data_IF_731988804208
#
_entry.id   IF_731988804208
#
_cell.length_a   1.000
_cell.length_b   1.000
_cell.length_c   1.000
_cell.angle_alpha   90.00
_cell.angle_beta   90.00
_cell.angle_gamma   90.00
#
_symmetry.space_group_name_H-M   'P 1'
#
loop_
_entity.id
_entity.type
_entity.pdbx_description
1 polymer ?
#
# COMPACT_ATOMS: atom_id res chain seq x y z
N UNK A 1 8.55 -38.21 -7.49
CA UNK A 1 8.41 -37.56 -6.61
C UNK A 1 9.33 -36.16 -6.31
N UNK A 2 8.39 -35.23 -6.43
CA UNK A 2 8.95 -33.82 -6.19
C UNK A 2 9.07 -33.33 -4.89
N UNK A 3 10.26 -33.29 -4.31
CA UNK A 3 10.65 -33.09 -2.92
C UNK A 3 10.16 -31.51 -2.80
N UNK A 4 9.25 -31.41 -2.03
CA UNK A 4 8.86 -29.83 -1.15
C UNK A 4 9.98 -29.70 -0.60
N UNK A 5 10.88 -28.84 -1.06
CA UNK A 5 11.50 -27.97 -0.27
C UNK A 5 11.68 -27.03 0.54
N UNK A 6 10.85 -27.27 1.54
CA UNK A 6 10.55 -26.25 3.31
C UNK A 6 11.80 -25.47 3.17
N UNK A 7 11.58 -23.73 2.54
CA UNK A 7 12.29 -23.07 2.78
C UNK A 7 12.61 -22.83 4.36
N UNK A 8 13.76 -22.36 4.76
CA UNK A 8 13.63 -22.00 5.94
C UNK A 8 13.36 -20.85 6.45
N UNK A 9 12.04 -20.88 6.91
CA UNK A 9 11.66 -19.72 7.40
C UNK A 9 12.81 -18.76 8.25
N UNK A 10 13.69 -18.76 8.83
CA UNK A 10 14.95 -17.45 9.09
C UNK A 10 15.34 -17.54 7.38
N UNK A 11 15.63 -17.56 6.40
CA UNK A 11 15.70 -17.43 5.14
C UNK A 11 14.71 -16.66 4.79
N UNK A 12 13.48 -16.98 4.46
CA UNK A 12 12.18 -16.24 3.84
C UNK A 12 11.93 -15.27 4.52
N UNK A 13 12.18 -14.38 6.07
CA UNK A 13 12.02 -13.29 6.71
C UNK A 13 13.40 -12.56 6.27
N UNK A 14 14.94 -13.14 6.45
CA UNK A 14 15.69 -12.51 5.68
C UNK A 14 15.20 -11.88 4.55
N UNK A 15 14.83 -12.77 3.58
CA UNK A 15 14.56 -12.36 2.18
C UNK A 15 13.46 -11.42 1.87
N UNK A 16 12.11 -11.70 2.88
CA UNK A 16 11.71 -10.17 3.16
C UNK A 16 11.82 -8.85 3.55
N UNK A 17 12.95 -8.88 4.40
CA UNK A 17 13.28 -7.56 5.02
C UNK A 17 13.94 -7.02 4.21
N UNK A 18 15.21 -7.58 3.66
CA UNK A 18 15.64 -7.16 2.74
C UNK A 18 15.26 -6.52 1.52
N UNK A 19 13.96 -7.23 0.71
CA UNK A 19 12.97 -6.57 0.18
C UNK A 19 12.82 -5.47 0.52
N UNK A 20 11.33 -5.04 1.88
CA UNK A 20 11.36 -4.33 2.31
C UNK A 20 12.01 -3.25 2.18
N UNK A 21 13.32 -3.43 2.78
CA UNK A 21 14.79 -2.17 2.82
C UNK A 21 14.98 -1.85 1.37
N UNK A 22 15.08 -2.72 0.48
CA UNK A 22 15.14 -2.01 -1.30
C UNK A 22 14.50 -1.11 -1.35
N UNK A 23 12.81 -1.69 -1.62
CA UNK A 23 11.93 -0.79 -1.63
C UNK A 23 11.75 0.69 -1.35
N UNK A 24 11.82 0.40 0.15
CA UNK A 24 12.04 1.38 0.78
C UNK A 24 13.11 2.66 0.22
N UNK A 25 14.49 1.88 -0.03
CA UNK A 25 15.48 3.15 -0.44
C UNK A 25 15.03 3.92 -1.93
N UNK A 26 14.18 2.62 -2.74
CA UNK A 26 14.00 3.25 -4.41
C UNK A 26 13.05 3.62 -4.36
N UNK A 27 11.81 3.94 -3.42
CA UNK A 27 11.27 5.07 -2.61
C UNK A 27 11.78 6.27 -2.51
N UNK A 28 13.04 6.53 -1.78
CA UNK A 28 13.59 7.32 -1.25
C UNK A 28 13.20 7.76 0.45
N UNK A 29 12.35 6.61 0.75
CA UNK A 29 12.22 6.80 2.18
C UNK A 29 12.87 6.54 3.19
N UNK A 30 13.02 7.39 4.24
CA UNK A 30 13.33 7.29 5.05
C UNK A 30 12.57 6.24 5.87
N UNK A 31 13.36 5.82 7.78
CA UNK A 31 12.94 4.19 7.69
C UNK A 31 11.32 5.34 8.90
N UNK A 32 11.76 6.13 8.78
CA UNK A 32 10.89 7.03 9.68
C UNK A 32 9.78 7.86 8.93
N UNK A 33 9.95 7.97 7.56
CA UNK A 33 8.66 8.56 6.92
C UNK A 33 8.04 7.43 6.54
N UNK A 34 8.54 5.84 6.47
CA UNK A 34 7.65 4.54 5.90
C UNK A 34 6.85 4.24 7.26
N UNK A 35 7.61 4.12 8.24
CA UNK A 35 6.76 3.91 9.42
C UNK A 35 5.04 5.41 9.76
N UNK A 36 5.45 6.57 9.40
CA UNK A 36 4.63 7.39 9.62
C UNK A 36 3.42 7.24 8.82
N UNK A 37 3.78 6.92 7.32
CA UNK A 37 3.00 6.40 5.73
C UNK A 37 2.06 5.13 6.62
N UNK A 38 3.10 4.21 7.15
CA UNK A 38 2.12 3.25 7.35
C UNK A 38 1.70 2.59 8.53
N UNK A 39 1.47 3.78 9.03
CA UNK A 39 1.05 3.94 10.86
C UNK A 39 1.53 2.53 12.43
N UNK A 40 3.20 2.06 11.48
CA UNK A 40 3.68 0.93 12.01
C UNK A 40 5.31 1.49 12.95
N UNK A 41 5.44 1.48 14.03
CA UNK A 41 6.27 1.78 15.13
C UNK A 41 7.85 1.32 13.96
N UNK A 42 8.38 2.53 14.20
CA UNK A 42 9.71 2.59 13.59
C UNK A 42 10.80 1.86 14.43
N UNK A 43 10.90 0.54 15.47
CA UNK A 43 11.39 0.33 16.22
C UNK A 43 10.69 -1.45 15.87
N UNK A 44 9.59 -0.61 15.05
CA UNK A 44 9.57 -2.76 14.79
C UNK A 44 9.47 -2.76 13.10
N UNK A 45 9.19 -1.62 12.38
CA UNK A 45 9.87 -2.09 11.01
C UNK A 45 11.30 -1.87 10.97
N UNK A 46 12.13 -1.55 11.74
CA UNK A 46 13.47 -1.91 12.25
C UNK A 46 13.82 -3.42 12.26
N UNK A 47 13.14 -3.85 13.18
CA UNK A 47 13.06 -5.49 13.54
C UNK A 47 12.58 -6.10 12.23
N UNK A 48 11.93 -5.85 11.41
CA UNK A 48 11.05 -6.28 10.09
C UNK A 48 12.11 -6.15 9.04
N UNK A 49 13.21 -5.21 8.49
CA UNK A 49 13.81 -5.11 7.37
C UNK A 49 15.20 -5.86 7.98
N UNK A 50 15.79 -6.14 9.19
CA UNK A 50 16.57 -7.26 9.40
C UNK A 50 16.28 -9.13 9.56
N UNK A 51 15.03 -9.06 8.88
CA UNK A 51 14.03 -10.38 9.54
C UNK A 51 14.09 -11.17 10.95
N UNK A 52 14.07 -9.92 12.04
CA UNK A 52 14.35 -10.29 13.18
C UNK A 52 12.69 -10.68 13.82
N UNK A 53 11.64 -10.08 13.14
CA UNK A 53 9.99 -9.98 13.14
C UNK A 53 9.44 -10.69 12.60
N UNK A 54 8.22 -11.05 12.33
CA UNK A 54 7.68 -11.65 11.49
C UNK A 54 6.32 -10.64 11.54
N UNK A 55 6.25 -9.85 10.29
CA UNK A 55 4.86 -9.01 10.20
C UNK A 55 3.36 -9.71 10.44
N UNK A 56 2.20 -8.79 10.77
CA UNK A 56 1.48 -9.55 10.48
C UNK A 56 0.40 -9.28 8.90
N UNK A 57 -0.40 -10.24 8.41
CA UNK A 57 -0.71 -9.70 6.96
C UNK A 57 -1.51 -8.25 6.92
N UNK A 58 -2.23 -7.71 7.78
CA UNK A 58 -2.25 -6.34 8.29
C UNK A 58 -1.17 -4.99 7.70
N UNK A 59 0.05 -6.02 8.29
CA UNK A 59 1.18 -4.69 8.76
C UNK A 59 1.97 -4.44 7.31
N UNK A 60 1.92 -6.05 6.35
CA UNK A 60 1.94 -6.22 5.61
C UNK A 60 1.49 -5.46 4.12
N UNK A 61 -0.33 -5.36 4.33
CA UNK A 61 -1.03 -4.81 3.50
C UNK A 61 -0.76 -3.29 3.74
N UNK A 62 -0.08 -2.58 4.42
CA UNK A 62 0.00 -1.21 5.26
C UNK A 62 1.39 -0.79 4.24
N UNK A 63 2.46 -1.83 4.64
CA UNK A 63 3.67 -1.78 3.59
C UNK A 63 3.78 -1.48 1.73
N UNK A 64 2.29 -2.65 1.65
CA UNK A 64 2.35 -2.68 0.56
C UNK A 64 1.88 -1.60 -0.35
N UNK A 65 0.89 -0.77 0.06
CA UNK A 65 -0.12 0.23 -0.24
C UNK A 65 1.12 1.46 -0.11
N UNK A 66 2.27 1.51 0.84
CA UNK A 66 3.12 2.67 0.89
C UNK A 66 4.41 2.78 0.29
N UNK A 67 4.71 1.57 0.04
CA UNK A 67 5.29 0.77 -1.14
C UNK A 67 5.55 0.69 -2.18
N UNK A 68 4.02 0.89 -2.73
CA UNK A 68 3.30 0.80 -4.43
C UNK A 68 3.54 -0.59 -4.49
N UNK A 69 3.61 -1.62 -3.79
CA UNK A 69 4.04 -3.00 -4.46
C UNK A 69 3.00 -3.83 -4.36
N UNK A 70 2.73 -5.10 -4.83
CA UNK A 70 1.42 -5.54 -4.66
C UNK A 70 1.44 -6.61 -3.32
N UNK A 71 0.63 -6.80 -2.39
CA UNK A 71 0.71 -7.37 -1.23
C UNK A 71 1.06 -8.41 -1.50
N UNK A 72 0.28 -9.55 -2.58
CA UNK A 72 0.79 -11.01 -2.73
C UNK A 72 2.26 -10.88 -2.95
N UNK A 73 2.99 -10.24 -3.29
CA UNK A 73 4.47 -9.89 -3.58
C UNK A 73 4.89 -10.14 -2.03
N UNK A 74 4.77 -9.73 -1.26
CA UNK A 74 4.93 -9.53 -0.18
C UNK A 74 4.73 -10.88 0.71
N UNK A 75 3.68 -11.59 0.60
CA UNK A 75 2.69 -12.36 0.97
C UNK A 75 3.96 -13.72 0.85
N UNK A 76 4.42 -13.92 -0.68
CA UNK A 76 5.02 -15.15 -1.37
C UNK A 76 6.45 -14.71 -0.61
N UNK A 77 6.94 -13.60 -0.59
CA UNK A 77 8.22 -13.36 -0.07
C UNK A 77 8.21 -13.38 1.72
N UNK A 78 6.57 -13.38 2.12
CA UNK A 78 6.43 -13.97 3.74
C UNK A 78 6.50 -15.47 4.22
N UNK A 79 6.28 -16.09 2.89
CA UNK A 79 5.86 -17.10 2.81
C UNK A 79 4.73 -17.91 3.69
N UNK A 80 3.81 -16.73 3.31
CA UNK A 80 2.19 -16.66 3.36
C UNK A 80 1.40 -16.92 2.66
N UNK A 81 1.70 -17.13 1.41
CA UNK A 81 1.50 -17.37 0.16
C UNK A 81 2.34 -18.17 -0.13
N UNK A 82 1.66 -19.51 -0.72
CA UNK A 82 2.77 -20.38 -1.52
C UNK A 82 2.65 -20.25 -3.36
N UNK A 83 3.39 -19.43 -4.18
CA UNK A 83 3.37 -18.88 -5.22
C UNK A 83 2.31 -20.39 -6.25
N UNK A 84 2.87 -21.36 -5.63
CA UNK A 84 1.43 -22.47 -6.84
C UNK A 84 0.38 -22.43 -6.04
N UNK A 85 -0.32 -22.10 -4.81
CA UNK A 85 -1.23 -22.00 -3.94
C UNK A 85 -2.22 -20.93 -4.68
N UNK A 86 -1.93 -20.34 -6.00
CA UNK A 86 -3.31 -20.05 -6.90
C UNK A 86 -3.60 -21.02 -7.99
N UNK A 87 -4.59 -21.96 -7.23
CA UNK A 87 -5.50 -22.46 -8.25
C UNK A 87 -6.55 -21.04 -9.19
N UNK A 88 -5.70 -20.06 -9.05
CA UNK A 88 -6.42 -18.93 -9.99
C UNK A 88 -6.22 -18.76 -10.85
N UNK A 89 -6.39 -18.91 -12.25
CA UNK A 89 -6.56 -18.84 -13.60
C UNK A 89 -5.02 -18.35 -13.86
N UNK A 90 -4.06 -19.03 -14.11
CA UNK A 90 -3.03 -18.55 -14.66
C UNK A 90 -3.56 -17.50 -16.10
N UNK A 91 -2.18 -16.58 -16.92
CA UNK A 91 -2.81 -16.03 -17.72
C UNK A 91 -3.12 -17.03 -18.64
N UNK A 92 -2.09 -18.00 -18.78
CA UNK A 92 -2.46 -18.82 -19.42
C UNK A 92 -3.72 -19.51 -19.37
N UNK A 93 -4.50 -20.17 -18.09
CA UNK A 93 -5.66 -20.41 -18.14
C UNK A 93 -6.53 -19.33 -18.48
N UNK A 94 -6.02 -18.68 -18.45
CA UNK A 94 -7.44 -17.67 -18.87
C UNK A 94 -7.63 -17.85 -20.28
N UNK A 95 -6.49 -17.55 -20.89
CA UNK A 95 -6.45 -17.37 -22.56
C UNK A 95 -6.25 -18.90 -23.29
N UNK A 96 -6.79 -19.66 -22.84
CA UNK A 96 -7.13 -21.05 -22.78
C UNK A 96 -8.52 -21.50 -22.55
N UNK A 97 -8.55 -20.60 -21.61
CA UNK A 97 -10.72 -20.91 -21.10
C UNK A 97 -11.25 -19.89 -21.86
N UNK A 98 -10.28 -18.81 -22.95
CA UNK A 98 -11.46 -17.55 -23.71
C UNK A 98 -11.90 -18.61 -24.83
N UNK A 99 -13.38 -18.03 -25.01
CA UNK A 99 -14.24 -18.54 -26.40
C UNK A 99 -14.41 -17.41 -27.12
N UNK A 100 -13.81 -16.40 -27.51
CA UNK A 100 -14.25 -14.92 -28.07
C UNK A 100 -12.97 -15.31 -29.25
N UNK A 101 -11.91 -15.90 -28.75
CA UNK A 101 -10.68 -16.14 -29.59
C UNK A 101 -10.49 -17.32 -30.30
N UNK A 102 -9.48 -17.53 -31.36
CA UNK A 102 -8.96 -18.79 -31.99
C UNK A 102 -7.96 -19.54 -31.37
N UNK A 103 -7.58 -20.40 -31.48
CA UNK A 103 -6.21 -21.42 -31.10
C UNK A 103 -5.37 -20.64 -31.43
N UNK A 104 -5.20 -19.99 -32.45
CA UNK A 104 -4.14 -19.42 -33.13
C UNK A 104 -3.81 -18.24 -32.27
N UNK A 105 -4.84 -17.33 -31.99
CA UNK A 105 -4.53 -16.29 -31.53
C UNK A 105 -4.46 -16.49 -30.04
N UNK A 106 -4.94 -17.38 -29.58
CA UNK A 106 -4.14 -18.46 -28.20
C UNK A 106 -2.77 -18.44 -27.98
N UNK A 107 -2.62 -19.04 -28.91
CA UNK A 107 -0.91 -19.64 -28.79
C UNK A 107 0.02 -18.71 -28.80
N UNK A 108 -0.68 -17.24 -30.21
CA UNK A 108 0.22 -16.08 -30.12
C UNK A 108 0.53 -15.71 -28.56
N UNK A 109 -0.88 -15.23 -27.91
CA UNK A 109 -0.56 -14.38 -26.73
C UNK A 109 -0.15 -15.29 -26.09
N UNK A 110 -0.20 -16.24 -25.71
CA UNK A 110 0.91 -17.07 -24.59
C UNK A 110 2.26 -17.14 -24.77
N UNK A 111 2.54 -17.47 -26.54
CA UNK A 111 3.90 -17.26 -26.76
C UNK A 111 5.01 -15.73 -26.25
N UNK A 112 3.68 -14.48 -26.58
CA UNK A 112 4.50 -13.38 -26.28
C UNK A 112 4.62 -13.28 -24.58
N UNK A 113 3.45 -13.62 -24.22
CA UNK A 113 3.45 -13.60 -22.33
C UNK A 113 4.78 -14.39 -21.81
N UNK A 114 4.95 -15.69 -22.44
CA UNK A 114 6.57 -16.12 -22.13
C UNK A 114 7.34 -15.37 -22.40
N UNK A 115 7.66 -14.77 -23.46
CA UNK A 115 8.66 -14.07 -24.17
C UNK A 115 9.13 -12.65 -23.02
N UNK A 116 8.09 -12.60 -22.60
CA UNK A 116 7.87 -11.31 -21.65
C UNK A 116 8.35 -11.64 -20.04
N UNK A 117 7.90 -12.93 -19.69
CA UNK A 117 8.49 -13.30 -18.20
C UNK A 117 9.90 -13.78 -18.10
N UNK A 118 9.97 -14.27 -19.50
CA UNK A 118 11.28 -15.19 -19.67
C UNK A 118 12.48 -13.75 -19.36
N UNK A 119 12.34 -12.64 -20.68
CA UNK A 119 12.88 -11.75 -20.48
C UNK A 119 12.95 -10.86 -19.04
N UNK A 120 11.74 -10.67 -18.62
CA UNK A 120 12.26 -10.30 -16.75
C UNK A 120 12.51 -10.88 -15.64
N UNK A 121 12.47 -11.92 -15.89
CA UNK A 121 13.56 -13.14 -15.32
C UNK A 121 15.05 -13.31 -15.64
N UNK A 122 15.61 -13.04 -16.94
CA UNK A 122 17.16 -12.66 -16.79
C UNK A 122 17.41 -11.30 -16.82
N UNK A 123 16.11 -9.98 -16.99
CA UNK A 123 17.46 -9.06 -16.48
C UNK A 123 17.06 -8.55 -15.10
N UNK A 124 16.46 -9.06 -14.46
CA UNK A 124 15.91 -8.95 -12.86
C UNK A 124 15.20 -8.20 -12.57
N UNK A 125 13.89 -8.27 -13.16
CA UNK A 125 12.25 -7.41 -12.74
C UNK A 125 12.90 -6.28 -13.64
N UNK A 126 11.22 -6.08 -14.10
CA UNK A 126 10.76 -4.96 -14.72
C UNK A 126 10.71 -3.67 -13.59
N UNK A 127 11.58 -2.62 -14.08
CA UNK A 127 11.07 -1.13 -13.67
C UNK A 127 9.72 -0.87 -14.89
N UNK A 128 9.05 -0.19 -13.77
CA UNK A 128 8.22 0.64 -14.53
C UNK A 128 7.11 0.46 -15.71
N UNK A 129 6.05 0.45 -15.01
CA UNK A 129 4.57 0.88 -16.09
C UNK A 129 4.55 2.28 -15.83
N UNK A 130 4.87 3.25 -17.13
CA UNK A 130 4.95 4.18 -17.08
C UNK A 130 3.25 3.79 -17.63
N UNK A 131 2.67 4.74 -16.55
CA UNK A 131 0.93 5.69 -17.24
C UNK A 131 0.96 6.86 -17.51
N UNK A 132 1.32 7.12 -18.76
CA UNK A 132 1.11 8.41 -19.43
C UNK A 132 -0.16 8.65 -18.53
N UNK A 133 -0.52 9.95 -18.07
CA UNK A 133 -1.85 10.86 -18.06
C UNK A 133 -2.11 11.38 -19.10
N UNK A 134 -2.59 10.96 -19.72
CA UNK A 134 -3.68 12.03 -20.79
C UNK A 134 -4.71 11.80 -20.08
N UNK A 135 -5.41 12.45 -19.13
CA UNK A 135 -6.46 13.40 -18.93
C UNK A 135 -6.93 13.88 -18.58
N UNK A 136 -8.18 15.21 -19.50
CA UNK A 136 -8.79 16.24 -19.61
C UNK A 136 -9.19 16.72 -18.25
N UNK A 137 -9.00 17.78 -18.10
CA UNK A 137 -9.26 18.42 -16.52
C UNK A 137 -10.48 19.09 -17.26
N UNK A 138 -11.63 18.86 -16.08
CA UNK A 138 -13.13 19.67 -15.87
C UNK A 138 -12.35 20.40 -15.40
N UNK A 139 -12.89 22.00 -15.54
CA UNK A 139 -12.94 22.99 -14.46
C UNK A 139 -14.40 23.37 -14.03
N UNK A 140 -14.94 23.39 -12.76
CA UNK A 140 -15.82 24.19 -12.73
C UNK A 140 -15.64 25.90 -12.09
N UNK A 141 -15.96 26.87 -12.96
CA UNK A 141 -15.90 28.46 -12.26
C UNK A 141 -16.85 28.23 -10.87
N UNK A 142 -16.43 28.87 -10.44
CA UNK A 142 -16.77 29.79 -9.35
C UNK A 142 -17.84 31.29 -9.98
N UNK A 143 -18.07 32.12 -9.04
CA UNK A 143 -19.24 32.15 -8.16
C UNK A 143 -20.35 33.15 -8.43
N UNK A 144 -22.10 32.87 -7.94
CA UNK A 144 -22.58 34.09 -7.56
C UNK A 144 -23.57 33.87 -6.65
N UNK A 145 -23.46 34.03 -4.90
CA UNK A 145 -24.43 34.74 -4.64
C UNK A 145 -25.85 35.13 -4.95
N UNK A 146 -26.51 35.03 -3.98
CA UNK A 146 -28.13 34.90 -3.75
C UNK A 146 -28.20 34.67 -2.09
N UNK A 147 -28.57 35.57 -1.59
CA UNK A 147 -29.02 35.91 0.16
C UNK A 147 -30.29 34.80 -0.35
N UNK A 148 -30.58 34.68 0.95
CA UNK A 148 -31.88 33.77 1.81
C UNK A 148 -31.76 33.76 3.37
N UNK A 149 -31.52 34.37 4.13
CA UNK A 149 -32.14 33.84 5.72
C UNK A 149 -33.62 33.87 5.97
N UNK A 150 -34.13 33.27 6.16
CA UNK A 150 -35.10 33.99 6.87
C UNK A 150 -35.19 33.22 8.39
N UNK A 151 -35.82 34.47 9.51
CA UNK A 151 -35.26 34.72 10.70
C UNK A 151 -36.38 34.11 11.89
N UNK A 152 -35.82 33.95 13.25
CA UNK A 152 -35.96 34.16 14.06
C UNK A 152 -36.92 32.81 15.10
N UNK A 153 -36.94 32.36 16.33
CA UNK A 153 -36.54 32.80 17.51
C UNK A 153 -36.17 31.64 18.78
N UNK A 154 -35.51 32.19 19.62
CA UNK A 154 -35.46 33.00 20.93
C UNK A 154 -34.91 32.06 21.68
N UNK A 155 -33.81 32.01 22.46
CA UNK A 155 -33.86 31.54 24.03
C UNK A 155 -32.60 32.48 23.96
N UNK A 156 -32.29 33.74 24.85
CA UNK A 156 -31.15 34.64 25.34
C UNK A 156 -31.73 34.26 26.76
N UNK A 157 -30.53 33.95 27.72
CA UNK A 157 -29.26 35.10 28.38
C UNK A 157 -28.98 33.90 29.69
N UNK A 158 -27.54 34.74 30.25
CA UNK A 158 -26.47 35.47 29.78
C UNK A 158 -25.32 35.03 29.90
N UNK A 159 -24.14 35.60 30.13
CA UNK A 159 -22.87 35.33 30.36
C UNK A 159 -22.61 36.27 31.72
N UNK A 160 -22.08 34.98 32.80
CA UNK A 160 -22.28 36.25 34.03
C UNK A 160 -20.92 36.88 34.24
N UNK A 161 -20.75 38.49 34.91
CA UNK A 161 -19.79 39.49 34.38
C UNK A 161 -18.53 39.28 35.54
N UNK A 162 -17.54 39.51 35.14
CA UNK A 162 -16.45 39.98 36.19
C UNK A 162 -16.92 40.89 37.04
N UNK A 163 -16.37 40.77 38.44
CA UNK A 163 -16.58 41.01 39.80
C UNK A 163 -14.93 41.48 40.60
N UNK A 164 -14.31 42.22 40.61
CA UNK A 164 -13.16 42.78 41.00
C UNK A 164 -12.96 42.85 43.09
N UNK A 165 -11.95 42.80 43.57
CA UNK A 165 -11.98 43.25 44.52
C UNK A 165 -12.21 42.69 46.36
N UNK A 166 -11.21 42.46 47.19
CA UNK A 166 -10.21 42.78 47.34
C UNK A 166 -9.06 41.64 48.13
N UNK A 167 -7.96 42.27 48.22
CA UNK A 167 -6.75 41.59 48.96
C UNK A 167 -7.24 41.61 50.15
N UNK A 168 -6.06 40.10 51.30
CA UNK A 168 -6.00 40.77 52.36
C UNK A 168 -5.03 39.29 52.95
N UNK A 169 -3.46 39.08 53.26
CA UNK A 169 -2.86 38.32 54.28
C UNK A 169 -1.97 37.80 53.65
N UNK A 170 -0.44 38.39 54.46
CA UNK A 170 0.61 38.06 54.54
C UNK A 170 0.93 37.49 55.24
N UNK A 171 1.54 36.46 55.35
CA UNK A 171 2.14 35.74 56.51
C UNK A 171 2.77 34.33 56.54
N UNK A 172 3.58 34.23 56.19
CA UNK A 172 5.13 33.64 56.87
C UNK A 172 6.15 33.49 56.04
#
# INVERSE_FOLDING_TARGET
>A
MARIKTPNLGEQLGTLGEFIASQRRAAELSLRQLAEQTGVSNPYLSQIERGLRKPSAEVLQQLSKALRVSAETLYVKAGILDPDDHPATTVETAVLADLAITERQKRVLIDVYQSFVKENEKDGAPAQTESGSDEPQPAPGEPTSGDIYPPTTGNTYPPTTHDHIPNEGEQK
#
